data_IF_308656958646
#
_entry.id   IF_308656958646
#
_cell.length_a   1.000
_cell.length_b   1.000
_cell.length_c   1.000
_cell.angle_alpha   90.00
_cell.angle_beta   90.00
_cell.angle_gamma   90.00
#
_symmetry.space_group_name_H-M   'P 1'
#
loop_
_entity.id
_entity.type
_entity.pdbx_description
1 polymer ?
#
# COMPACT_ATOMS: atom_id res chain seq x y z
N UNK A 1 5.33 -4.04 -18.12
CA UNK A 1 5.26 -4.11 -16.82
C UNK A 1 4.21 -4.95 -15.96
N UNK A 2 3.57 -5.65 -15.35
CA UNK A 2 2.56 -6.20 -14.63
C UNK A 2 1.42 -5.05 -14.31
N UNK A 3 0.17 -4.88 -14.81
CA UNK A 3 -0.76 -4.32 -14.43
C UNK A 3 -1.34 -4.61 -12.97
N UNK A 4 -0.48 -3.15 -12.04
CA UNK A 4 -0.88 -3.53 -10.70
C UNK A 4 -2.26 -3.31 -10.17
N UNK A 5 -3.44 -2.78 -11.55
CA UNK A 5 -5.03 -2.69 -11.24
C UNK A 5 -5.03 -4.46 -10.89
N UNK A 6 -4.27 -5.27 -11.56
CA UNK A 6 -4.52 -6.88 -11.19
C UNK A 6 -3.62 -7.34 -10.65
N UNK A 7 -2.54 -6.92 -10.30
CA UNK A 7 -1.33 -7.52 -9.92
C UNK A 7 -1.83 -7.52 -8.23
N UNK A 8 -1.61 -6.72 -7.89
CA UNK A 8 -2.08 -6.08 -6.35
C UNK A 8 -3.29 -6.63 -5.54
N UNK A 9 -4.44 -6.76 -6.41
CA UNK A 9 -5.58 -7.08 -5.92
C UNK A 9 -5.08 -8.99 -5.58
N UNK A 10 -4.61 -9.49 -6.85
CA UNK A 10 -4.63 -10.85 -6.80
C UNK A 10 -3.65 -10.77 -6.02
N UNK A 11 -2.76 -10.71 -5.24
CA UNK A 11 -1.55 -11.05 -4.73
C UNK A 11 -2.24 -10.82 -3.05
N UNK A 12 -3.26 -9.64 -3.05
CA UNK A 12 -3.63 -10.13 -1.44
C UNK A 12 -5.01 -10.79 -1.47
N UNK A 13 -5.61 -11.46 -2.58
CA UNK A 13 -6.45 -12.35 -2.30
C UNK A 13 -5.74 -13.60 -2.52
N UNK A 14 -4.63 -13.82 -3.32
CA UNK A 14 -3.59 -14.86 -2.51
C UNK A 14 -3.67 -14.99 -1.06
N UNK A 15 -2.84 -13.94 -0.57
CA UNK A 15 -2.62 -14.01 0.81
C UNK A 15 -3.60 -14.26 1.63
N UNK A 16 -4.58 -13.88 1.28
CA UNK A 16 -6.18 -13.91 2.24
C UNK A 16 -6.65 -15.10 1.84
N UNK A 17 -6.36 -16.40 0.92
CA UNK A 17 -6.59 -17.83 0.79
C UNK A 17 -6.26 -18.43 1.79
N UNK A 18 -4.85 -18.30 2.04
CA UNK A 18 -3.70 -18.97 2.83
C UNK A 18 -4.64 -19.32 4.42
N UNK A 19 -5.56 -17.93 4.88
CA UNK A 19 -6.02 -18.06 6.10
C UNK A 19 -6.74 -19.21 6.24
N UNK A 20 -6.90 -19.92 7.53
CA UNK A 20 -7.79 -20.81 8.35
C UNK A 20 -9.24 -20.69 7.83
N UNK A 21 -9.63 -19.31 7.98
CA UNK A 21 -10.86 -19.08 7.27
C UNK A 21 -10.44 -17.88 6.42
N UNK A 22 -10.69 -18.52 5.13
CA UNK A 22 -10.48 -17.25 3.78
C UNK A 22 -11.76 -16.43 4.02
N UNK A 23 -11.73 -15.13 3.59
CA UNK A 23 -12.72 -14.49 4.23
C UNK A 23 -13.76 -14.54 2.68
N UNK A 24 -15.13 -14.55 2.99
CA UNK A 24 -16.08 -14.98 1.98
C UNK A 24 -16.55 -12.84 1.49
N UNK A 25 -17.25 -12.18 2.17
CA UNK A 25 -17.75 -11.07 1.69
C UNK A 25 -16.29 -9.99 2.20
N UNK A 26 -16.53 -8.93 1.21
CA UNK A 26 -15.46 -7.82 1.50
C UNK A 26 -16.40 -6.44 0.69
N UNK A 27 -15.63 -5.44 2.09
CA UNK A 27 -16.59 -4.02 1.41
C UNK A 27 -15.04 -3.42 0.98
N UNK A 28 -15.14 -2.37 0.24
CA UNK A 28 -14.08 -1.44 -0.83
C UNK A 28 -14.50 -0.42 -0.33
N UNK A 29 -13.74 0.65 -0.08
CA UNK A 29 -13.53 1.64 0.68
C UNK A 29 -12.64 2.65 0.39
N UNK A 30 -12.57 3.44 -0.60
CA UNK A 30 -11.55 3.98 -1.34
C UNK A 30 -11.49 5.97 -1.64
N UNK A 31 -10.41 6.61 -1.85
CA UNK A 31 -10.16 7.69 -2.32
C UNK A 31 -10.37 7.84 -3.54
N UNK A 32 -10.74 8.44 -4.08
CA UNK A 32 -10.56 8.93 -5.58
C UNK A 32 -9.55 9.71 -6.00
N UNK A 33 -8.42 9.44 -5.29
CA UNK A 33 -7.15 9.36 -5.98
C UNK A 33 -6.83 8.26 -6.56
N UNK A 34 -6.60 9.19 -8.07
CA UNK A 34 -6.27 8.43 -9.37
C UNK A 34 -5.55 7.15 -8.93
N UNK A 35 -4.49 6.93 -8.41
CA UNK A 35 -3.78 5.47 -8.50
C UNK A 35 -4.56 4.33 -7.58
N UNK A 36 -5.32 4.85 -6.21
CA UNK A 36 -5.57 4.00 -5.41
C UNK A 36 -7.58 3.64 -5.76
N UNK A 37 -7.55 4.48 -6.56
CA UNK A 37 -9.16 4.48 -7.16
C UNK A 37 -8.96 3.48 -8.19
N UNK A 38 -8.01 3.51 -9.02
CA UNK A 38 -7.96 2.07 -10.30
C UNK A 38 -7.50 1.53 -9.60
N UNK A 39 -6.88 0.79 -8.94
CA UNK A 39 -6.14 -0.79 -7.77
C UNK A 39 -7.65 -1.13 -6.94
N UNK A 40 -8.33 0.08 -6.50
CA UNK A 40 -9.94 -0.56 -5.56
C UNK A 40 -10.78 -0.83 -7.07
N UNK A 41 -10.81 -0.09 -7.95
CA UNK A 41 -11.77 -0.49 -9.51
C UNK A 41 -11.22 -2.06 -9.52
N UNK A 42 -9.74 -2.22 -9.59
CA UNK A 42 -9.33 -3.88 -10.11
C UNK A 42 -9.69 -4.78 -9.30
N UNK A 43 -9.49 -4.50 -7.75
CA UNK A 43 -9.73 -5.18 -6.74
C UNK A 43 -11.33 -5.53 -6.77
N UNK A 44 -12.53 -4.83 -7.34
CA UNK A 44 -13.69 -5.16 -7.47
C UNK A 44 -14.02 -5.85 -8.50
N UNK A 45 -13.24 -5.77 -9.46
CA UNK A 45 -13.09 -6.91 -10.99
C UNK A 45 -12.24 -8.42 -10.46
N UNK A 46 -11.77 -8.57 -9.67
CA UNK A 46 -10.88 -9.53 -8.75
C UNK A 46 -11.74 -9.89 -8.17
N UNK A 47 -12.40 -9.27 -6.99
CA UNK A 47 -13.16 -9.99 -6.09
C UNK A 47 -14.18 -11.10 -6.79
N UNK A 48 -15.00 -10.71 -7.99
CA UNK A 48 -16.10 -10.97 -8.59
C UNK A 48 -15.39 -12.39 -9.12
N UNK A 49 -14.38 -12.38 -9.76
CA UNK A 49 -13.43 -13.15 -10.57
C UNK A 49 -13.40 -14.23 -9.49
N UNK A 50 -12.76 -14.27 -8.75
CA UNK A 50 -12.28 -14.79 -7.24
C UNK A 50 -13.96 -15.84 -6.68
N UNK A 51 -15.01 -15.07 -6.63
CA UNK A 51 -15.94 -15.66 -6.11
C UNK A 51 -16.27 -15.16 -4.98
N UNK A 52 -15.51 -13.94 -4.41
CA UNK A 52 -15.93 -13.52 -3.26
C UNK A 52 -16.79 -12.18 -3.73
N UNK A 53 -18.12 -11.84 -2.28
CA UNK A 53 -19.41 -11.10 -2.79
C UNK A 53 -18.60 -9.81 -2.32
N UNK A 54 -18.55 -8.89 -2.83
CA UNK A 54 -18.89 -7.13 -2.79
C UNK A 54 -19.98 -7.09 -1.56
N UNK A 55 -20.19 -6.66 -0.87
CA UNK A 55 -21.06 -6.19 0.48
C UNK A 55 -21.20 -4.26 0.29
N UNK A 56 -19.92 -4.21 -0.01
CA UNK A 56 -20.01 -2.12 0.16
C UNK A 56 -19.45 -2.05 -0.74
N UNK A 57 -19.58 -0.81 -1.63
CA UNK A 57 -18.62 -0.09 -1.83
C UNK A 57 -18.61 1.28 -1.75
N UNK A 58 -17.80 1.63 -1.12
CA UNK A 58 -17.48 3.39 -0.72
C UNK A 58 -16.38 4.28 -1.62
N UNK A 59 -16.94 5.19 -1.84
CA UNK A 59 -15.68 6.14 -2.00
C UNK A 59 -15.59 7.67 -1.48
N UNK A 60 -14.60 8.41 -1.55
CA UNK A 60 -14.30 9.59 -0.78
C UNK A 60 -13.36 10.13 -1.64
N UNK A 61 -13.81 11.69 -1.42
CA UNK A 61 -12.95 12.66 -2.26
C UNK A 61 -11.30 12.67 -1.35
N UNK A 62 -10.43 13.15 -2.65
CA UNK A 62 -8.86 13.02 -1.56
C UNK A 62 -8.88 14.13 -0.64
N UNK A 63 -8.62 14.45 0.22
CA UNK A 63 -7.94 15.33 1.32
C UNK A 63 -9.52 15.24 2.33
N UNK A 64 -10.37 14.16 2.28
CA UNK A 64 -11.82 14.21 3.26
C UNK A 64 -10.58 13.65 4.56
N UNK A 65 -11.16 14.92 5.18
CA UNK A 65 -10.76 14.34 6.70
C UNK A 65 -11.86 13.49 8.19
N UNK A 66 -13.38 13.49 7.67
CA UNK A 66 -14.28 13.30 8.19
C UNK A 66 -14.69 11.28 7.69
N UNK A 67 -14.35 10.63 8.76
CA UNK A 67 -14.78 9.10 8.11
C UNK A 67 -15.39 8.30 8.97
N UNK A 68 -15.87 9.41 9.82
CA UNK A 68 -17.09 8.35 10.81
C UNK A 68 -18.24 7.79 10.22
N UNK A 69 -19.10 8.35 8.88
CA UNK A 69 -20.20 7.66 8.25
C UNK A 69 -19.50 6.38 7.45
N UNK A 70 -18.64 6.65 6.72
CA UNK A 70 -17.39 5.32 6.57
C UNK A 70 -17.63 4.39 6.99
N UNK A 71 -16.69 4.75 7.79
CA UNK A 71 -16.51 3.76 9.00
C UNK A 71 -18.02 3.23 10.27
N UNK A 72 -19.02 3.63 9.92
CA UNK A 72 -20.12 3.53 10.28
C UNK A 72 -21.32 2.26 9.24
N UNK A 73 -20.72 2.55 7.76
CA UNK A 73 -21.48 2.04 6.84
C UNK A 73 -20.89 0.51 6.62
N UNK A 74 -19.36 0.62 7.28
CA UNK A 74 -18.38 -0.56 7.29
C UNK A 74 -18.95 -1.64 8.16
N UNK A 75 -18.65 -1.03 9.52
CA UNK A 75 -19.87 -1.49 10.40
C UNK A 75 -20.94 -2.41 10.23
N UNK A 76 -21.38 -1.51 9.50
CA UNK A 76 -23.25 -2.12 9.38
C UNK A 76 -23.49 -3.20 8.48
N UNK A 77 -22.44 -2.95 6.91
CA UNK A 77 -22.18 -3.88 6.22
C UNK A 77 -21.53 -5.28 6.77
N UNK A 78 -20.71 -5.53 7.86
CA UNK A 78 -20.08 -6.91 8.67
C UNK A 78 -19.44 -7.47 7.69
N UNK A 79 -18.19 -7.34 7.12
CA UNK A 79 -17.29 -7.64 5.58
C UNK A 79 -16.68 -8.87 6.18
N UNK A 80 -16.21 -9.55 5.97
CA UNK A 80 -15.04 -10.32 6.87
C UNK A 80 -13.66 -9.53 6.27
N UNK A 81 -13.55 -9.41 4.91
CA UNK A 81 -12.39 -8.28 4.75
C UNK A 81 -12.56 -6.52 4.30
N UNK A 82 -11.68 -5.77 4.71
CA UNK A 82 -11.96 -4.85 4.38
C UNK A 82 -10.78 -4.35 3.10
N UNK A 83 -10.75 -3.87 1.96
CA UNK A 83 -10.50 -3.09 0.87
C UNK A 83 -9.97 -1.70 1.74
N UNK A 84 -9.16 -0.98 1.10
CA UNK A 84 -8.85 0.48 1.92
C UNK A 84 -7.75 0.92 0.30
N UNK A 85 -8.50 1.75 -0.56
CA UNK A 85 -8.01 2.01 -1.46
C UNK A 85 -7.47 3.71 -0.64
N UNK A 86 -6.47 4.18 0.39
CA UNK A 86 -6.31 4.93 1.21
C UNK A 86 -4.84 5.70 0.23
N UNK A 87 -4.51 6.96 0.58
CA UNK A 87 -3.05 7.44 0.18
C UNK A 87 -2.77 8.62 1.31
N UNK A 88 -1.36 8.89 1.34
CA UNK A 88 -1.01 9.12 2.50
C UNK A 88 -1.61 8.89 4.51
N UNK A 89 -2.16 9.78 4.94
CA UNK A 89 -2.75 9.65 6.52
C UNK A 89 -3.97 9.02 6.26
N UNK A 90 -5.02 9.00 5.12
CA UNK A 90 -6.22 8.68 5.16
C UNK A 90 -6.36 7.25 5.41
N UNK A 91 -5.79 5.85 5.65
CA UNK A 91 -6.15 5.02 6.16
C UNK A 91 -6.04 5.23 7.76
N UNK A 92 -4.79 5.94 8.16
CA UNK A 92 -4.76 6.00 9.53
C UNK A 92 -6.24 6.75 10.11
N UNK A 93 -6.36 7.88 9.21
CA UNK A 93 -7.79 8.28 9.82
C UNK A 93 -8.73 7.46 9.88
N UNK A 94 -8.85 6.75 8.81
CA UNK A 94 -10.24 5.71 9.12
C UNK A 94 -9.91 4.61 9.65
N UNK A 95 -8.56 3.95 10.12
CA UNK A 95 -8.67 3.42 11.34
C UNK A 95 -9.34 3.99 12.70
N UNK A 96 -8.96 5.40 12.74
CA UNK A 96 -9.02 5.74 13.95
C UNK A 96 -10.85 5.78 13.88
N UNK A 97 -11.57 6.43 12.99
CA UNK A 97 -12.74 6.48 13.23
C UNK A 97 -13.25 5.19 13.72
N UNK A 98 -13.19 4.24 12.65
CA UNK A 98 -13.35 2.66 13.18
C UNK A 98 -13.15 2.29 14.94
N UNK A 99 -12.14 3.01 15.44
CA UNK A 99 -12.00 2.49 16.66
C UNK A 99 -12.42 3.34 17.63
N UNK A 100 -13.03 4.71 17.44
CA UNK A 100 -14.35 5.54 17.57
C UNK A 100 -15.51 4.68 17.88
N UNK A 101 -15.89 4.17 17.05
CA UNK A 101 -16.84 3.41 17.25
C UNK A 101 -17.09 1.78 18.25
N UNK A 102 -15.78 1.32 18.06
CA UNK A 102 -15.56 0.34 18.53
C UNK A 102 -15.73 -1.00 17.44
N UNK A 103 -15.11 -0.32 16.39
CA UNK A 103 -15.14 -1.67 15.18
C UNK A 103 -13.87 -2.18 15.29
N UNK A 104 -13.82 -3.14 14.78
CA UNK A 104 -12.58 -3.85 14.07
C UNK A 104 -12.74 -4.71 13.01
N UNK A 105 -12.31 -4.30 11.82
CA UNK A 105 -12.29 -5.39 10.62
C UNK A 105 -11.57 -6.87 11.19
N UNK A 106 -12.38 -7.99 11.07
CA UNK A 106 -11.71 -9.18 11.51
C UNK A 106 -10.41 -9.23 10.41
N UNK A 107 -10.15 -9.28 8.94
CA UNK A 107 -9.45 -8.72 8.45
C UNK A 107 -9.65 -7.71 7.33
N UNK A 108 -8.24 -6.86 7.18
CA UNK A 108 -7.72 -5.25 6.46
C UNK A 108 -7.00 -5.09 5.21
N UNK A 109 -6.78 -4.14 4.39
CA UNK A 109 -5.65 -4.19 3.64
C UNK A 109 -5.77 -2.71 2.90
N UNK A 110 -4.71 -2.09 3.53
CA UNK A 110 -4.46 -0.70 3.42
C UNK A 110 -3.19 -0.54 2.02
N UNK A 111 -3.57 0.24 1.06
CA UNK A 111 -2.86 0.49 -0.11
C UNK A 111 -1.79 1.55 0.64
N UNK A 112 -2.20 3.01 1.66
CA UNK A 112 -1.22 3.69 2.63
C UNK A 112 -1.71 3.38 3.68
N UNK A 113 -1.04 3.95 4.84
CA UNK A 113 0.03 4.25 4.33
C UNK A 113 0.86 2.63 4.87
N UNK A 114 2.08 2.72 4.32
CA UNK A 114 3.18 1.54 3.82
C UNK A 114 3.22 1.08 5.62
N UNK A 115 3.48 -0.05 5.80
CA UNK A 115 3.83 -0.90 6.97
C UNK A 115 4.34 -0.21 8.01
N UNK A 116 4.98 0.81 7.68
CA UNK A 116 6.38 1.44 9.26
C UNK A 116 4.37 2.28 10.22
N UNK A 117 3.73 3.19 9.41
CA UNK A 117 3.03 3.97 10.06
C UNK A 117 1.84 2.77 10.63
N UNK A 118 1.48 1.78 10.01
CA UNK A 118 0.50 1.24 10.76
C UNK A 118 1.23 -0.40 11.49
N UNK A 119 2.39 -0.44 12.10
CA UNK A 119 2.74 -1.60 12.88
C UNK A 119 2.55 -1.09 14.03
N UNK A 120 2.64 0.31 14.46
CA UNK A 120 2.64 0.60 16.28
C UNK A 120 1.26 0.90 16.58
N UNK A 121 0.14 0.57 15.68
CA UNK A 121 -1.17 0.95 15.83
C UNK A 121 -1.94 -0.60 16.38
N UNK A 122 -2.54 -0.69 17.57
CA UNK A 122 -3.24 -1.76 17.91
C UNK A 122 -3.99 -1.72 17.42
N UNK A 123 -5.20 -1.16 17.02
CA UNK A 123 -6.30 -1.12 15.56
C UNK A 123 -5.98 -2.05 14.18
N UNK A 124 -4.74 -1.69 13.95
CA UNK A 124 -4.22 -2.42 12.69
C UNK A 124 -3.67 -4.02 13.24
N UNK A 125 -4.27 -4.36 14.19
CA UNK A 125 -4.03 -5.96 14.22
C UNK A 125 -4.81 -6.70 12.92
N UNK A 126 -4.29 -7.48 12.19
CA UNK A 126 -4.57 -8.22 11.12
C UNK A 126 -4.41 -7.33 10.10
N UNK A 127 -4.14 -6.08 9.86
CA UNK A 127 -3.93 -5.35 8.39
C UNK A 127 -2.96 -6.25 7.75
N UNK A 128 -3.06 -5.96 6.43
CA UNK A 128 -2.24 -6.08 5.16
C UNK A 128 -2.00 -4.62 4.85
N UNK A 129 -0.51 -5.13 4.16
CA UNK A 129 -0.40 -3.47 3.37
C UNK A 129 0.35 -3.35 2.22
N UNK A 130 0.25 -3.04 1.32
CA UNK A 130 1.53 -3.44 -0.14
C UNK A 130 2.82 -2.88 0.13
N UNK A 131 3.80 -3.63 0.05
CA UNK A 131 5.05 -3.00 -0.31
C UNK A 131 5.66 -3.48 -1.49
N UNK A 132 6.78 -2.76 -2.10
CA UNK A 132 7.63 -3.18 -3.05
C UNK A 132 8.97 -3.56 -2.62
N UNK A 133 9.24 -3.02 -1.77
CA UNK A 133 10.90 -2.89 -1.05
C UNK A 133 10.50 -3.21 0.11
N UNK A 134 11.50 -4.12 0.98
CA UNK A 134 11.58 -4.39 2.63
C UNK A 134 13.70 -4.06 2.74
N UNK A 135 13.62 -4.04 3.98
CA UNK A 135 14.93 -3.79 4.26
C UNK A 135 15.75 -4.88 5.06
N UNK A 136 15.15 -6.12 4.51
CA UNK A 136 15.18 -7.69 5.10
C UNK A 136 15.03 -8.29 3.70
N UNK A 137 15.92 -9.70 4.16
CA UNK A 137 15.57 -10.57 3.16
C UNK A 137 14.26 -10.68 2.25
N UNK A 138 14.14 -11.21 0.89
CA UNK A 138 14.93 -11.20 -0.10
C UNK A 138 15.77 -10.27 -0.83
N UNK A 139 15.21 -8.64 -0.12
CA UNK A 139 15.41 -7.27 -0.77
C UNK A 139 16.76 -7.35 -0.74
N UNK A 140 17.19 -7.62 0.55
CA UNK A 140 18.90 -7.12 0.85
C UNK A 140 19.51 -8.26 0.38
N UNK A 141 19.12 -9.27 -0.26
CA UNK A 141 20.35 -10.49 -0.98
C UNK A 141 21.09 -9.67 -2.33
N UNK A 142 20.63 -8.40 -2.53
CA UNK A 142 21.57 -8.19 -3.39
C UNK A 142 22.29 -6.66 -2.75
N UNK A 143 23.56 -6.66 -2.92
CA UNK A 143 24.31 -5.70 -1.99
C UNK A 143 24.13 -4.89 -2.48
N UNK A 144 23.74 -4.47 -3.46
CA UNK A 144 23.48 -2.47 -3.56
C UNK A 144 22.25 -1.95 -3.07
N UNK A 145 21.30 -3.04 -2.97
CA UNK A 145 19.96 -3.18 -1.95
C UNK A 145 20.49 -2.56 -0.21
N UNK A 146 21.38 -3.77 -0.35
CA UNK A 146 21.98 -4.15 1.42
C UNK A 146 22.78 -2.58 1.82
N UNK A 147 23.38 -2.06 0.71
CA UNK A 147 24.35 -0.62 1.67
C UNK A 147 23.00 0.25 1.25
N UNK A 148 22.33 0.32 0.20
CA UNK A 148 21.43 1.40 0.19
C UNK A 148 20.76 1.59 1.43
N UNK A 149 19.92 0.36 2.21
CA UNK A 149 19.69 0.65 3.42
C UNK A 149 20.58 0.89 4.48
N UNK A 150 22.06 0.46 5.00
CA UNK A 150 22.11 0.85 5.92
C UNK A 150 22.90 2.18 5.42
N UNK A 151 22.73 3.21 4.12
CA UNK A 151 23.37 3.98 4.38
C UNK A 151 21.85 5.35 4.30
N UNK A 152 20.92 4.51 4.33
CA UNK A 152 19.49 5.01 4.48
C UNK A 152 19.59 5.26 6.41
N UNK A 153 19.77 4.29 6.76
CA UNK A 153 19.53 4.32 8.27
C UNK A 153 20.38 4.91 8.93
N UNK A 154 21.43 5.04 8.35
CA UNK A 154 22.33 5.93 9.02
C UNK A 154 22.02 7.35 8.88
N UNK A 155 22.10 7.99 7.58
CA UNK A 155 22.10 9.08 7.61
C UNK A 155 20.33 9.34 7.96
N UNK A 156 19.01 8.73 8.19
CA UNK A 156 17.76 9.13 8.39
C UNK A 156 18.13 9.53 10.26
N UNK A 157 19.27 8.19 11.19
CA UNK A 157 19.37 8.41 12.32
C UNK A 157 20.09 9.99 12.66
N UNK A 158 20.91 10.20 11.85
CA UNK A 158 21.58 11.30 12.14
C UNK A 158 20.69 12.75 11.83
N UNK A 159 19.61 12.60 10.97
CA UNK A 159 18.97 13.61 10.78
C UNK A 159 17.92 13.68 12.11
N UNK A 160 18.07 12.31 12.55
CA UNK A 160 16.93 12.39 13.97
C UNK A 160 15.43 12.43 13.71
N UNK A 161 15.30 11.22 12.49
CA UNK A 161 14.15 10.56 12.18
C UNK A 161 13.84 9.63 13.01
N UNK A 162 12.30 10.01 13.48
CA UNK A 162 11.55 9.44 14.64
C UNK A 162 11.77 7.38 13.97
N UNK A 163 11.67 7.05 13.13
CA UNK A 163 11.88 6.21 12.23
C UNK A 163 13.01 6.02 11.12
N UNK A 164 13.84 5.25 11.13
CA UNK A 164 14.66 4.74 10.55
C UNK A 164 14.73 3.96 9.25
N UNK A 165 13.64 3.43 9.14
CA UNK A 165 12.85 2.11 8.03
C UNK A 165 13.36 3.05 6.83
N UNK A 166 13.86 2.06 5.92
CA UNK A 166 13.44 2.55 4.55
C UNK A 166 11.76 2.10 4.27
N UNK A 167 11.53 3.16 3.45
CA UNK A 167 9.81 3.24 3.05
C UNK A 167 10.13 3.37 1.60
N UNK A 168 8.91 2.20 1.11
CA UNK A 168 8.87 2.31 -0.20
C UNK A 168 9.08 3.43 -1.34
N UNK A 169 9.03 4.39 -1.27
CA UNK A 169 9.07 5.49 -1.75
C UNK A 169 10.55 6.19 -2.00
N UNK A 170 11.29 5.70 -0.86
CA UNK A 170 12.78 6.06 -0.60
C UNK A 170 13.46 5.27 -1.80
N UNK A 171 13.25 4.01 -1.34
CA UNK A 171 13.77 2.64 -1.85
C UNK A 171 13.35 2.98 -4.02
N UNK A 172 12.18 3.85 -4.20
CA UNK A 172 12.01 3.77 -5.58
C UNK A 172 13.10 5.35 -5.92
N UNK A 173 12.62 6.12 -5.17
CA UNK A 173 13.63 7.53 -5.77
C UNK A 173 14.91 6.98 -5.33
N UNK A 174 15.70 6.07 -5.09
CA UNK A 174 17.06 5.58 -5.03
C UNK A 174 16.90 4.34 -6.69
N UNK A 175 16.37 4.00 -6.64
CA UNK A 175 16.32 3.26 -8.30
C UNK A 175 15.86 4.37 -9.30
N UNK A 176 15.68 5.25 -8.76
CA UNK A 176 15.16 6.44 -10.21
C UNK A 176 16.18 6.80 -10.74
N UNK A 177 17.15 7.03 -9.10
CA UNK A 177 18.88 7.78 -9.66
C UNK A 177 19.93 6.83 -10.21
N UNK A 178 19.75 5.74 -9.91
CA UNK A 178 20.29 4.59 -10.43
C UNK A 178 19.88 4.22 -12.15
N UNK A 179 18.88 4.31 -12.34
CA UNK A 179 18.29 4.27 -14.17
C UNK A 179 19.31 5.18 -14.62
N UNK A 180 18.88 6.61 -13.95
CA UNK A 180 19.15 8.01 -14.34
C UNK A 180 20.92 8.24 -15.19
N UNK A 181 21.43 7.55 -13.40
CA UNK A 181 23.03 7.25 -13.55
C UNK A 181 23.03 6.16 -14.70
N UNK A 182 22.93 5.26 -14.86
CA UNK A 182 22.96 4.29 -15.99
C UNK A 182 22.17 4.53 -17.64
N UNK A 183 21.13 5.53 -17.86
CA UNK A 183 20.83 6.04 -18.93
C UNK A 183 21.82 6.80 -19.36
N UNK A 184 22.39 8.02 -18.54
CA UNK A 184 23.38 8.82 -18.68
C UNK A 184 24.63 8.43 -18.97
N UNK A 185 25.35 7.10 -18.55
CA UNK A 185 26.12 6.49 -18.73
C UNK A 185 26.52 6.13 -20.32
N UNK A 186 25.47 5.24 -20.30
CA UNK A 186 25.04 4.32 -21.66
C UNK A 186 25.07 5.44 -22.94
N UNK A 187 23.84 6.21 -22.64
CA UNK A 187 24.01 7.45 -23.89
C UNK A 187 25.35 8.55 -24.11
N UNK A 188 25.78 8.81 -23.08
CA UNK A 188 26.73 10.07 -22.81
C UNK A 188 25.96 11.38 -23.45
N UNK A 189 25.01 11.21 -22.93
CA UNK A 189 23.94 12.58 -22.78
C UNK A 189 22.60 12.90 -21.84
N UNK A 190 22.39 13.79 -21.77
CA UNK A 190 21.28 14.62 -21.08
C UNK A 190 19.80 14.84 -21.52
N UNK A 191 20.04 14.35 -23.00
CA UNK A 191 18.86 14.90 -23.68
C UNK A 191 17.96 13.80 -23.41
N UNK A 192 16.57 13.98 -23.22
CA UNK A 192 15.59 13.68 -22.37
C UNK A 192 15.28 12.46 -23.69
N UNK A 193 15.44 12.70 -25.04
CA UNK A 193 14.64 11.97 -26.01
C UNK A 193 16.02 10.71 -26.14
N UNK A 194 16.74 10.93 -26.14
CA UNK A 194 18.16 9.73 -26.08
C UNK A 194 18.12 9.26 -25.00
N UNK A 195 17.70 9.53 -23.61
CA UNK A 195 17.56 8.68 -22.15
C UNK A 195 16.54 8.26 -22.32
N UNK A 196 15.37 8.51 -22.85
CA UNK A 196 13.88 7.72 -22.98
C UNK A 196 13.89 6.47 -23.99
N UNK A 197 14.80 6.43 -25.05
CA UNK A 197 15.17 5.60 -26.33
C UNK A 197 15.92 4.49 -25.77
N UNK A 198 16.93 4.43 -24.50
CA UNK A 198 17.91 3.32 -24.17
C UNK A 198 17.14 2.52 -23.44
#
# INVERSE_FOLDING_TARGET
GPNPEVTVPNTVVDALATLAKPPKTVAIVTSKFPSVYLMSKGAQDVIKKRGLTEVLFLEWEFGNRDYGAIANRVKDAKPDFVWVGAIGLEGNLLLDAMKKIDYQPPQHFYMYPAPGPLVSLPEAKNALSASVFEQHPPFTDNPVAAEFVKLYNDRAAKAGLADNSVETQAAASFSTWQVLEAAVTATKSLDDKAMSDW
#
